data_IF_777892630918
#
_entry.id   IF_777892630918
#
_cell.length_a   1.000
_cell.length_b   1.000
_cell.length_c   1.000
_cell.angle_alpha   90.00
_cell.angle_beta   90.00
_cell.angle_gamma   90.00
#
_symmetry.space_group_name_H-M   'P 1'
#
loop_
_entity.id
_entity.type
_entity.pdbx_description
1 polymer ?
#
# COMPACT_ATOMS: atom_id res chain seq x y z
N UNK A 1 -13.43 9.70 -8.44
CA UNK A 1 -12.65 8.57 -8.85
C UNK A 1 -13.50 7.05 -9.56
N UNK A 2 -12.88 7.04 -10.73
CA UNK A 2 -13.69 5.35 -10.96
C UNK A 2 -12.53 4.69 -12.12
N UNK A 3 -12.36 3.39 -11.53
CA UNK A 3 -12.06 2.46 -12.22
C UNK A 3 -12.60 2.20 -13.60
N UNK A 4 -11.16 2.52 -14.46
CA UNK A 4 -11.39 2.73 -16.19
C UNK A 4 -10.83 1.06 -16.68
N UNK A 5 -9.80 0.74 -16.10
CA UNK A 5 -9.10 0.04 -17.04
C UNK A 5 -8.31 -1.30 -15.69
N UNK A 6 -8.17 -2.18 -16.13
CA UNK A 6 -7.38 -3.18 -15.57
C UNK A 6 -6.51 -3.77 -16.26
N UNK A 7 -4.41 -3.84 -16.17
CA UNK A 7 -3.64 -4.43 -16.61
C UNK A 7 -3.21 -5.07 -15.94
N UNK A 8 -2.78 -6.72 -16.42
CA UNK A 8 -2.04 -7.74 -16.04
C UNK A 8 -1.49 -8.55 -16.56
N UNK A 9 0.15 -8.63 -16.56
CA UNK A 9 1.24 -9.52 -16.73
C UNK A 9 2.00 -10.23 -15.65
N UNK A 10 2.07 -11.81 -15.95
CA UNK A 10 2.30 -12.51 -15.32
C UNK A 10 2.01 -13.01 -14.16
N UNK A 11 0.70 -12.50 -13.86
CA UNK A 11 -0.16 -12.61 -12.39
C UNK A 11 -0.92 -13.59 -12.36
N UNK A 12 -0.78 -14.42 -11.32
CA UNK A 12 -1.54 -16.03 -11.63
C UNK A 12 -1.15 -16.50 -12.41
N UNK A 13 -2.85 -16.49 -13.50
CA UNK A 13 -3.17 -17.30 -14.46
C UNK A 13 -2.99 -16.56 -15.52
N UNK A 14 -2.87 -15.36 -15.19
CA UNK A 14 -2.68 -14.39 -16.54
C UNK A 14 -1.13 -14.33 -16.63
N UNK A 15 -0.93 -15.18 -17.60
CA UNK A 15 0.92 -15.41 -18.22
C UNK A 15 0.75 -14.28 -18.91
N UNK A 16 0.48 -13.67 -20.22
CA UNK A 16 0.32 -13.37 -21.31
C UNK A 16 -0.25 -11.43 -20.78
N UNK A 17 0.30 -10.46 -21.53
CA UNK A 17 -0.63 -9.10 -21.36
C UNK A 17 -2.15 -9.53 -21.15
N UNK A 18 -2.72 -9.06 -20.13
CA UNK A 18 -4.12 -8.93 -20.37
C UNK A 18 -4.75 -7.70 -20.55
N UNK A 19 -5.74 -7.48 -20.25
CA UNK A 19 -6.22 -5.72 -20.69
C UNK A 19 -7.49 -5.61 -20.70
N UNK A 20 -8.59 -5.23 -19.46
CA UNK A 20 -9.59 -5.53 -18.96
C UNK A 20 -10.25 -4.25 -18.89
N UNK A 21 -11.39 -3.63 -19.82
CA UNK A 21 -11.70 -2.08 -19.78
C UNK A 21 -13.07 -2.72 -18.62
N UNK A 22 -13.22 -1.10 -17.82
CA UNK A 22 -14.12 -1.36 -16.42
C UNK A 22 -15.20 0.01 -17.14
N UNK A 23 -16.54 -0.28 -17.40
CA UNK A 23 -17.33 0.38 -18.47
C UNK A 23 -17.66 0.78 -16.96
N UNK A 24 -18.75 2.31 -17.37
CA UNK A 24 -19.40 2.67 -16.22
C UNK A 24 -20.97 2.42 -16.17
N UNK A 25 -21.21 1.74 -14.84
CA UNK A 25 -22.59 1.07 -14.55
C UNK A 25 -22.06 -0.86 -14.24
N UNK A 26 -22.52 -1.57 -14.73
CA UNK A 26 -22.54 -2.94 -14.58
C UNK A 26 -21.57 -3.98 -15.66
N UNK A 27 -20.48 -4.09 -14.57
CA UNK A 27 -19.48 -4.90 -15.61
C UNK A 27 -19.59 -6.41 -15.26
N UNK A 28 -19.95 -7.13 -15.98
CA UNK A 28 -19.96 -8.50 -15.41
C UNK A 28 -18.53 -9.54 -16.23
N UNK A 29 -18.04 -10.36 -15.28
CA UNK A 29 -17.14 -11.27 -15.46
C UNK A 29 -17.57 -12.45 -15.52
N UNK A 30 -17.20 -13.46 -16.55
CA UNK A 30 -18.01 -14.58 -17.04
C UNK A 30 -17.13 -15.60 -17.60
N UNK A 31 -16.89 -16.75 -17.10
CA UNK A 31 -16.25 -18.22 -17.53
C UNK A 31 -16.14 -19.32 -16.80
N UNK A 32 -15.75 -20.45 -17.17
CA UNK A 32 -15.93 -21.48 -16.58
C UNK A 32 -14.84 -21.27 -15.08
N UNK A 33 -15.58 -22.83 -14.29
CA UNK A 33 -14.47 -22.84 -13.39
C UNK A 33 -12.88 -22.59 -13.49
N UNK A 34 -12.17 -22.22 -12.09
CA UNK A 34 -10.70 -22.45 -12.72
C UNK A 34 -10.28 -21.15 -13.45
N UNK A 35 -10.93 -20.72 -14.76
CA UNK A 35 -10.60 -19.60 -15.20
C UNK A 35 -9.54 -18.34 -15.23
N UNK A 36 -9.70 -18.30 -13.99
CA UNK A 36 -9.21 -17.24 -13.06
C UNK A 36 -9.64 -15.72 -13.00
N UNK A 37 -11.47 -16.00 -12.76
CA UNK A 37 -12.09 -14.77 -12.50
C UNK A 37 -11.94 -14.32 -11.57
N UNK A 38 -11.80 -14.91 -10.29
CA UNK A 38 -11.59 -14.20 -9.08
C UNK A 38 -9.69 -14.06 -8.97
N UNK A 39 -9.26 -14.22 -9.72
CA UNK A 39 -7.56 -13.92 -9.75
C UNK A 39 -7.96 -12.04 -9.90
N UNK A 40 -9.05 -11.76 -10.72
CA UNK A 40 -8.85 -10.73 -11.30
C UNK A 40 -9.47 -9.51 -9.84
N UNK A 41 -10.41 -9.97 -8.94
CA UNK A 41 -10.37 -9.36 -7.71
C UNK A 41 -9.19 -9.15 -7.02
N UNK A 42 -8.54 -10.36 -7.06
CA UNK A 42 -7.35 -10.41 -6.00
C UNK A 42 -6.48 -9.42 -6.85
N UNK A 43 -5.88 -9.07 -8.26
CA UNK A 43 -5.65 -7.84 -9.10
C UNK A 43 -5.69 -7.06 -8.64
N UNK A 44 -6.67 -6.44 -8.47
CA UNK A 44 -7.24 -5.25 -7.77
C UNK A 44 -7.01 -5.05 -6.31
N UNK A 45 -6.87 -5.89 -5.42
CA UNK A 45 -6.60 -5.79 -4.27
C UNK A 45 -5.09 -5.76 -4.13
N UNK A 46 -4.54 -6.34 -4.96
CA UNK A 46 -3.40 -6.26 -4.56
C UNK A 46 -2.34 -5.16 -5.20
N UNK A 47 -2.81 -4.26 -6.53
CA UNK A 47 -2.65 -3.32 -6.82
C UNK A 47 -2.38 -2.05 -5.99
N UNK A 48 -3.82 -2.33 -5.12
CA UNK A 48 -4.20 -0.90 -4.36
C UNK A 48 -3.67 -1.08 -2.95
N UNK A 49 -2.68 -1.95 -3.13
CA UNK A 49 -1.33 -2.30 -1.74
C UNK A 49 -2.01 -3.11 -0.59
N UNK A 50 -2.27 -4.07 -1.05
CA UNK A 50 -2.44 -5.19 -0.06
C UNK A 50 -0.91 -6.05 -0.19
N UNK A 51 -0.60 -6.24 1.48
CA UNK A 51 0.79 -6.74 1.66
C UNK A 51 0.57 -7.95 2.25
N UNK A 52 -0.61 -8.30 2.94
CA UNK A 52 -0.86 -9.69 3.23
C UNK A 52 -1.14 -10.85 2.00
N UNK A 53 0.01 -11.85 1.93
CA UNK A 53 -0.20 -12.83 1.17
C UNK A 53 -1.06 -13.61 1.31
N UNK A 54 -1.40 -14.25 2.65
CA UNK A 54 -2.90 -14.63 3.31
C UNK A 54 -4.22 -14.04 2.09
N UNK A 55 -4.42 -13.04 2.49
CA UNK A 55 -5.51 -12.00 1.28
C UNK A 55 -5.72 -12.66 -0.06
N UNK A 56 -4.34 -12.37 -0.56
CA UNK A 56 -3.84 -13.45 -1.82
C UNK A 56 -3.98 -14.73 -1.88
N UNK A 57 -4.89 -15.64 -1.03
CA UNK A 57 -4.94 -17.15 -1.73
C UNK A 57 -3.32 -17.61 -1.78
N UNK A 58 -2.27 -16.79 -1.24
CA UNK A 58 -0.87 -17.26 -1.39
C UNK A 58 -0.09 -18.04 -0.05
N UNK A 59 1.08 -18.73 -0.39
CA UNK A 59 1.90 -18.86 0.77
C UNK A 59 3.09 -17.66 1.09
N UNK A 60 3.46 -17.68 0.01
CA UNK A 60 4.00 -16.23 0.04
C UNK A 60 3.98 -15.17 -1.01
N UNK A 61 4.58 -13.97 -0.65
CA UNK A 61 4.05 -13.21 -1.81
C UNK A 61 4.59 -13.21 -3.11
N UNK A 62 5.45 -13.68 -3.44
CA UNK A 62 6.11 -14.50 -4.56
C UNK A 62 5.13 -14.94 -5.36
N UNK A 63 4.22 -16.12 -5.06
CA UNK A 63 3.55 -17.05 -5.02
C UNK A 63 1.89 -16.28 -6.16
N UNK A 64 1.88 -14.71 -6.29
CA UNK A 64 1.16 -14.22 -7.04
C UNK A 64 1.89 -13.72 -8.50
N UNK A 65 3.08 -14.29 -8.26
CA UNK A 65 4.19 -14.59 -9.86
C UNK A 65 3.17 -16.05 -10.48
N UNK A 66 2.93 -15.64 -11.69
CA UNK A 66 2.85 -17.01 -12.25
C UNK A 66 3.65 -17.99 -12.20
N UNK A 67 3.31 -19.32 -11.69
CA UNK A 67 4.29 -20.43 -11.51
C UNK A 67 4.52 -21.50 -12.53
N UNK A 68 4.01 -21.40 -13.39
CA UNK A 68 4.25 -22.08 -14.86
C UNK A 68 3.24 -23.27 -14.79
N UNK A 69 3.03 -23.57 -16.14
CA UNK A 69 2.27 -24.96 -16.55
C UNK A 69 2.30 -26.02 -17.12
N UNK A 70 2.02 -27.12 -17.23
CA UNK A 70 2.47 -28.25 -18.22
C UNK A 70 2.90 -27.64 -19.51
N UNK A 71 2.51 -26.82 -20.07
CA UNK A 71 2.53 -26.06 -21.43
C UNK A 71 3.66 -24.89 -21.60
N UNK A 72 4.01 -24.31 -20.28
CA UNK A 72 4.03 -22.60 -20.46
C UNK A 72 4.99 -22.56 -18.97
N UNK A 73 6.47 -22.33 -19.15
CA UNK A 73 7.49 -22.12 -17.96
C UNK A 73 6.96 -21.04 -17.18
N UNK A 74 7.23 -20.87 -16.05
CA UNK A 74 7.68 -19.80 -14.85
C UNK A 74 7.40 -18.63 -15.26
N UNK A 75 7.35 -17.43 -14.61
CA UNK A 75 7.62 -16.37 -14.74
C UNK A 75 8.59 -15.58 -13.75
N UNK A 76 9.43 -14.50 -13.64
CA UNK A 76 10.38 -14.32 -12.51
C UNK A 76 9.69 -13.01 -12.27
N UNK A 77 8.66 -12.56 -13.04
CA UNK A 77 7.51 -11.14 -12.32
C UNK A 77 6.48 -11.35 -12.74
N UNK A 78 5.75 -9.88 -12.03
CA UNK A 78 4.04 -10.20 -11.91
C UNK A 78 4.26 -8.56 -12.07
N UNK A 79 2.99 -8.35 -12.81
CA UNK A 79 2.87 -6.45 -12.75
C UNK A 79 1.17 -6.51 -12.93
N UNK A 80 0.50 -5.31 -12.39
CA UNK A 80 -0.54 -5.06 -12.72
C UNK A 80 -0.67 -3.42 -12.30
N UNK A 81 -1.39 -3.24 -13.46
CA UNK A 81 -2.03 -1.65 -13.52
C UNK A 81 -3.15 -1.51 -13.73
N UNK A 82 -3.68 -0.73 -12.57
CA UNK A 82 -4.51 0.13 -12.76
C UNK A 82 -5.10 1.64 -12.86
N UNK A 83 -6.12 1.77 -13.84
CA UNK A 83 -6.03 3.03 -14.42
C UNK A 83 -7.59 3.73 -13.56
N UNK A 84 -7.39 4.87 -13.21
CA UNK A 84 -8.25 5.53 -12.42
C UNK A 84 -9.02 6.67 -13.61
N UNK A 85 -10.24 7.02 -14.01
CA UNK A 85 -10.68 8.09 -14.27
C UNK A 85 -10.75 9.60 -13.03
N UNK A 86 -10.07 10.27 -13.00
CA UNK A 86 -10.14 11.74 -12.21
C UNK A 86 -10.03 12.65 -12.62
N UNK A 87 -11.30 12.81 -14.20
CA UNK A 87 -12.35 14.09 -14.06
C UNK A 87 -12.53 15.39 -13.71
N UNK A 88 -13.22 14.41 -12.43
CA UNK A 88 -13.98 15.29 -11.05
C UNK A 88 -12.85 15.63 -10.16
N UNK A 89 -11.63 15.10 -10.69
CA UNK A 89 -10.51 15.97 -9.49
C UNK A 89 -10.47 15.64 -7.82
N UNK A 90 -10.85 14.18 -8.05
CA UNK A 90 -11.26 13.64 -6.73
C UNK A 90 -10.29 13.24 -5.82
N UNK A 91 -8.83 12.96 -6.70
CA UNK A 91 -7.55 12.71 -6.00
C UNK A 91 -6.81 13.97 -5.06
N UNK A 92 -5.92 12.93 -4.23
CA UNK A 92 -5.06 14.05 -3.41
C UNK A 92 -4.13 14.66 -4.28
N UNK A 93 -4.37 16.27 -3.50
CA UNK A 93 -3.55 17.00 -4.48
C UNK A 93 -1.93 17.01 -4.74
N UNK A 94 -1.07 16.10 -4.06
CA UNK A 94 -0.04 15.38 -5.21
C UNK A 94 -0.21 14.57 -6.29
N UNK A 95 -1.65 13.97 -6.52
CA UNK A 95 -1.87 13.35 -8.02
C UNK A 95 -2.81 13.83 -8.36
N UNK A 96 -3.54 15.12 -8.24
CA UNK A 96 -4.48 15.88 -8.94
C UNK A 96 -3.96 16.75 -10.29
N UNK A 97 -3.11 16.36 -10.60
CA UNK A 97 -2.70 17.09 -11.99
C UNK A 97 -3.32 16.39 -13.42
N UNK A 98 -3.58 15.36 -13.51
CA UNK A 98 -3.89 14.53 -14.87
C UNK A 98 -5.62 14.12 -14.42
N UNK A 99 -6.04 13.77 -15.82
CA UNK A 99 -7.54 13.36 -15.82
C UNK A 99 -7.37 11.71 -15.53
N UNK A 100 -6.47 11.44 -15.50
CA UNK A 100 -6.40 10.07 -15.81
C UNK A 100 -5.06 9.37 -14.38
N UNK A 101 -5.30 8.84 -13.50
CA UNK A 101 -4.33 7.90 -12.55
C UNK A 101 -3.67 6.44 -13.13
N UNK A 102 -2.82 6.70 -13.01
CA UNK A 102 -1.97 5.21 -13.39
C UNK A 102 -1.49 4.85 -11.94
N UNK A 103 -1.84 3.48 -11.36
CA UNK A 103 -1.03 3.01 -10.33
C UNK A 103 -0.78 1.88 -10.66
N UNK A 104 0.60 1.48 -10.58
CA UNK A 104 0.95 -0.24 -10.64
C UNK A 104 1.85 -0.73 -9.82
N UNK A 105 1.77 -1.79 -9.60
CA UNK A 105 2.84 -2.38 -8.87
C UNK A 105 3.46 -3.55 -9.39
N UNK A 106 4.51 -3.90 -9.63
CA UNK A 106 5.50 -5.00 -9.97
C UNK A 106 5.91 -5.62 -9.15
N UNK A 107 6.07 -6.99 -8.85
CA UNK A 107 7.17 -7.98 -7.85
C UNK A 107 7.87 -8.78 -9.04
N UNK A 108 9.34 -8.75 -8.98
CA UNK A 108 10.15 -9.69 -8.78
C UNK A 108 10.49 -11.23 -7.84
N UNK A 109 10.64 -12.19 -8.34
CA UNK A 109 11.13 -13.37 -7.29
C UNK A 109 12.18 -12.72 -6.73
N UNK A 110 12.10 -12.66 -5.16
CA UNK A 110 13.20 -12.53 -4.03
C UNK A 110 13.32 -11.28 -4.11
N UNK A 111 13.14 -10.25 -4.81
CA UNK A 111 13.52 -8.80 -5.30
C UNK A 111 12.38 -7.57 -4.50
N UNK A 112 11.19 -8.33 -3.87
CA UNK A 112 9.43 -8.18 -3.38
C UNK A 112 9.28 -7.05 -4.98
N UNK A 113 8.55 -6.07 -4.27
CA UNK A 113 7.11 -4.87 -5.07
C UNK A 113 7.94 -3.66 -5.22
N UNK A 114 7.85 -3.06 -6.03
CA UNK A 114 7.66 -1.86 -6.70
C UNK A 114 6.41 -1.61 -6.97
N UNK A 115 6.28 0.00 -6.53
CA UNK A 115 5.08 0.86 -6.20
C UNK A 115 5.02 2.35 -7.44
N UNK A 116 3.92 1.68 -8.42
CA UNK A 116 4.30 2.89 -9.17
C UNK A 116 3.21 4.31 -9.04
N UNK A 117 2.95 5.52 -8.95
CA UNK A 117 1.94 6.45 -9.19
C UNK A 117 1.83 7.36 -10.56
N UNK A 118 1.24 7.15 -11.86
CA UNK A 118 1.56 8.12 -13.13
C UNK A 118 3.07 7.75 -13.75
N UNK A 119 3.95 6.07 -13.19
CA UNK A 119 5.16 6.02 -13.62
C UNK A 119 6.40 6.29 -12.74
N UNK A 120 6.08 7.55 -11.71
CA UNK A 120 7.10 7.92 -10.54
C UNK A 120 6.87 6.99 -9.76
N UNK A 121 8.09 6.32 -8.72
CA UNK A 121 8.10 5.33 -7.71
C UNK A 121 7.52 5.81 -6.71
N UNK A 122 6.45 4.90 -5.82
CA UNK A 122 6.14 5.70 -4.45
C UNK A 122 6.11 4.54 -3.28
N UNK A 123 5.93 4.93 -2.55
CA UNK A 123 5.55 3.72 -0.89
C UNK A 123 4.62 3.12 -1.13
N UNK A 124 4.65 1.54 -1.23
CA UNK A 124 3.40 0.94 -0.82
C UNK A 124 2.31 1.90 0.54
N UNK A 125 2.47 2.40 1.54
CA UNK A 125 1.99 3.27 1.94
C UNK A 125 1.50 4.37 1.66
N UNK A 126 1.94 5.13 0.61
CA UNK A 126 1.20 6.19 -0.19
C UNK A 126 0.54 5.90 -0.93
N UNK A 127 0.70 4.69 -1.68
CA UNK A 127 -0.48 3.78 -2.56
C UNK A 127 -1.89 3.42 -1.94
N UNK A 128 -1.36 2.78 -0.37
CA UNK A 128 -2.30 2.85 0.41
C UNK A 128 -3.32 3.51 0.60
N UNK A 129 -2.89 5.18 1.24
CA UNK A 129 -3.70 6.20 1.71
C UNK A 129 -4.22 6.91 0.28
N UNK A 130 -4.17 6.52 -1.11
CA UNK A 130 -4.30 7.20 -1.77
C UNK A 130 -6.15 6.21 -1.91
N UNK A 131 -5.64 5.23 -1.84
CA UNK A 131 -7.31 4.41 -1.84
C UNK A 131 -7.91 4.62 -0.91
N UNK A 132 -7.43 5.02 0.58
CA UNK A 132 -8.42 4.62 1.92
C UNK A 132 -9.00 6.04 2.27
N UNK A 133 -8.45 7.00 1.25
CA UNK A 133 -9.30 8.48 1.35
C UNK A 133 -10.27 8.44 0.31
N UNK A 134 -10.48 7.30 -0.82
CA UNK A 134 -11.35 6.88 -1.62
C UNK A 134 -12.81 5.83 -1.11
N UNK A 135 -12.13 5.13 0.21
CA UNK A 135 -13.08 4.41 0.74
C UNK A 135 -13.12 3.12 -0.62
N UNK A 136 -12.16 2.68 -1.39
CA UNK A 136 -11.96 2.09 -2.28
C UNK A 136 -10.70 1.05 -2.12
N UNK A 137 -10.01 0.82 -0.82
CA UNK A 137 -9.15 0.64 -0.72
C UNK A 137 -9.22 -0.71 -0.61
N UNK A 138 -7.97 -1.64 -0.85
CA UNK A 138 -7.62 -3.33 -0.71
C UNK A 138 -9.00 -3.81 0.22
N UNK A 139 -8.64 -3.43 1.34
CA UNK A 139 -9.88 -3.93 2.39
C UNK A 139 -11.31 -3.44 2.27
N UNK A 140 -11.51 -2.57 1.55
CA UNK A 140 -12.92 -2.29 1.25
C UNK A 140 -14.31 -3.03 1.13
N UNK A 141 -15.20 -2.74 1.91
CA UNK A 141 -16.12 -3.64 2.37
C UNK A 141 -17.08 -3.65 0.77
N UNK A 142 -16.60 -2.87 0.06
CA UNK A 142 -17.29 -2.75 -1.88
C UNK A 142 -16.77 -4.05 -2.45
N UNK A 143 -15.58 -4.43 -1.89
CA UNK A 143 -15.02 -5.39 -2.25
C UNK A 143 -15.16 -6.96 -1.92
N UNK A 144 -16.23 -7.76 -2.18
CA UNK A 144 -17.01 -8.91 -1.30
C UNK A 144 -16.00 -10.18 -2.35
N UNK A 145 -15.42 -10.67 -1.32
CA UNK A 145 -14.74 -12.16 -1.48
C UNK A 145 -14.98 -13.12 -1.47
N UNK A 146 -14.94 -14.03 -1.80
CA UNK A 146 -15.49 -15.69 -1.59
C UNK A 146 -15.99 -15.86 0.01
N UNK A 147 -16.53 -16.08 0.62
CA UNK A 147 -17.14 -16.88 2.31
C UNK A 147 -16.69 -15.37 3.16
N UNK A 148 -16.23 -14.24 2.27
CA UNK A 148 -16.42 -12.98 3.08
C UNK A 148 -17.56 -12.32 3.92
N UNK A 149 -18.79 -13.07 3.31
CA UNK A 149 -20.08 -12.96 3.57
C UNK A 149 -20.22 -13.50 5.26
N UNK A 150 -19.92 -14.78 5.31
CA UNK A 150 -19.99 -15.52 6.27
C UNK A 150 -19.27 -14.86 7.20
N UNK A 151 -17.56 -14.60 6.95
CA UNK A 151 -16.43 -14.00 7.88
C UNK A 151 -17.28 -12.81 8.33
N UNK A 152 -18.32 -12.00 8.05
CA UNK A 152 -19.20 -10.43 8.91
C UNK A 152 -19.66 -11.36 9.30
N UNK A 153 -20.56 -12.12 9.36
CA UNK A 153 -21.69 -12.60 9.96
C UNK A 153 -21.29 -13.04 11.34
N UNK A 154 -19.88 -13.59 11.26
CA UNK A 154 -18.95 -14.70 12.81
C UNK A 154 -18.45 -13.42 13.32
N UNK A 155 -18.09 -12.05 12.55
CA UNK A 155 -16.77 -11.48 12.96
C UNK A 155 -17.81 -10.49 14.39
N UNK A 156 -16.29 -10.79 15.33
CA UNK A 156 -16.87 -10.13 16.31
C UNK A 156 -17.42 -8.46 16.80
N UNK A 157 -17.76 -8.03 17.19
CA UNK A 157 -18.23 -6.40 17.33
C UNK A 157 -17.02 -5.30 17.00
N UNK A 158 -15.88 -5.53 17.63
CA UNK A 158 -14.54 -4.98 17.30
C UNK A 158 -14.62 -4.55 15.91
N UNK A 159 -14.30 -6.13 15.31
CA UNK A 159 -14.20 -6.31 13.79
C UNK A 159 -15.16 -5.44 12.83
N UNK A 160 -16.59 -5.49 13.77
CA UNK A 160 -17.46 -4.81 12.65
C UNK A 160 -17.62 -3.36 12.38
N UNK A 161 -17.04 -3.01 13.69
CA UNK A 161 -16.70 -1.20 13.83
C UNK A 161 -15.99 -1.54 12.71
N UNK A 162 -14.82 -1.53 12.60
CA UNK A 162 -14.19 -1.19 11.35
C UNK A 162 -14.77 -0.98 9.98
N UNK A 163 -15.53 -1.89 9.53
CA UNK A 163 -16.54 -1.77 8.33
C UNK A 163 -17.65 -0.76 8.79
N UNK A 164 -18.27 -0.55 9.79
CA UNK A 164 -19.07 0.87 9.92
C UNK A 164 -18.26 2.21 9.88
N UNK A 165 -16.95 2.30 10.52
CA UNK A 165 -16.33 3.29 10.29
C UNK A 165 -15.98 3.76 8.37
N UNK A 166 -16.05 2.80 8.00
CA UNK A 166 -15.76 2.87 6.66
C UNK A 166 -16.95 3.38 5.56
N UNK A 167 -17.92 2.56 6.42
CA UNK A 167 -18.76 2.91 5.82
C UNK A 167 -19.27 4.51 5.76
N UNK A 168 -18.65 5.04 7.45
CA UNK A 168 -18.85 6.51 7.29
C UNK A 168 -18.00 7.60 6.96
N UNK A 169 -17.28 6.94 6.29
CA UNK A 169 -15.93 7.42 5.67
C UNK A 169 -14.72 8.04 6.69
N UNK A 170 -14.96 7.65 7.56
CA UNK A 170 -14.01 8.02 8.62
C UNK A 170 -12.76 7.46 8.85
N UNK A 171 -12.83 6.07 8.11
CA UNK A 171 -11.66 5.67 8.18
C UNK A 171 -10.23 5.94 7.69
N UNK A 172 -10.49 7.24 6.41
CA UNK A 172 -9.17 7.60 6.15
C UNK A 172 -8.70 8.99 7.24
N UNK A 173 -9.33 9.21 7.83
CA UNK A 173 -8.98 10.35 9.18
C UNK A 173 -8.44 9.65 9.95
N UNK A 174 -8.81 8.18 10.31
CA UNK A 174 -8.05 7.66 11.33
C UNK A 174 -6.74 6.86 11.03
N UNK A 175 -6.93 6.53 10.03
CA UNK A 175 -5.59 6.06 9.37
C UNK A 175 -4.48 7.56 9.75
N UNK A 176 -4.85 8.86 8.84
CA UNK A 176 -3.66 10.16 9.09
C UNK A 176 -3.55 10.89 10.21
N UNK A 177 -4.70 10.43 11.40
CA UNK A 177 -4.68 10.57 12.48
C UNK A 177 -3.47 10.00 13.64
N UNK A 178 -3.75 8.44 13.10
CA UNK A 178 -2.65 7.26 13.73
C UNK A 178 -1.46 7.64 13.29
N UNK A 179 -1.26 7.99 11.69
CA UNK A 179 0.32 8.45 11.32
C UNK A 179 0.92 9.55 11.81
N UNK A 180 0.05 10.89 12.26
CA UNK A 180 0.34 11.93 12.54
C UNK A 180 0.95 11.73 14.09
N UNK A 181 0.26 11.03 14.76
CA UNK A 181 0.19 10.52 16.18
C UNK A 181 2.34 9.82 16.31
N UNK A 182 2.13 8.81 15.10
CA UNK A 182 3.63 8.15 15.08
C UNK A 182 4.51 9.00 14.32
N UNK A 183 4.25 10.07 13.49
CA UNK A 183 5.29 11.16 13.37
C UNK A 183 5.82 12.12 14.38
N UNK A 184 4.79 12.47 15.04
CA UNK A 184 5.01 13.38 16.60
C UNK A 184 6.25 11.88 17.40
N UNK A 185 5.46 11.01 17.53
CA UNK A 185 6.26 9.88 18.54
C UNK A 185 7.65 10.23 18.18
N UNK A 186 7.95 9.84 16.87
CA UNK A 186 9.05 9.75 16.43
C UNK A 186 9.84 11.12 16.59
N UNK A 187 9.60 12.45 16.32
CA UNK A 187 9.92 13.33 16.48
C UNK A 187 10.58 13.56 18.23
N UNK A 188 9.52 13.09 18.88
CA UNK A 188 9.85 13.77 20.16
C UNK A 188 11.07 12.54 20.55
N UNK A 189 11.14 11.05 20.50
CA UNK A 189 12.73 10.68 20.37
C UNK A 189 13.63 10.79 19.85
N UNK A 190 13.72 11.96 19.08
CA UNK A 190 14.47 12.93 18.21
C UNK A 190 15.38 13.87 19.48
N UNK A 191 14.39 14.65 19.56
CA UNK A 191 14.41 15.58 20.40
C UNK A 191 14.96 14.81 22.03
N UNK A 192 14.54 13.85 22.68
CA UNK A 192 14.83 13.29 23.60
C UNK A 192 16.74 12.56 23.49
N UNK A 193 17.00 12.50 22.04
CA UNK A 193 18.45 12.08 21.58
C UNK A 193 18.95 13.23 21.65
N UNK A 194 18.55 14.28 20.90
CA UNK A 194 19.03 15.41 20.85
C UNK A 194 19.85 16.16 22.36
N UNK A 195 18.52 16.01 23.34
CA UNK A 195 19.33 17.00 24.53
C UNK A 195 20.27 15.88 25.41
N UNK A 196 20.23 14.19 25.46
CA UNK A 196 21.50 13.76 25.41
C UNK A 196 22.65 14.42 25.05
N UNK A 197 22.53 14.53 23.89
CA UNK A 197 24.25 14.32 22.92
C UNK A 197 24.08 16.55 23.57
N UNK A 198 23.26 16.68 23.49
CA UNK A 198 23.52 18.03 24.32
C UNK A 198 24.17 18.49 25.55
N UNK A 199 23.71 17.71 26.42
CA UNK A 199 23.97 17.38 27.36
C UNK A 199 25.58 16.57 28.06
N UNK A 200 26.02 15.82 27.17
CA UNK A 200 27.33 15.06 26.83
C UNK A 200 28.19 16.29 26.30
N UNK A 201 28.16 17.09 25.59
CA UNK A 201 28.63 17.73 25.08
C UNK A 201 28.91 19.20 25.70
N UNK A 202 28.34 19.80 26.52
CA UNK A 202 28.15 20.65 27.60
C UNK A 202 29.27 20.04 28.62
N UNK A 203 28.70 18.57 29.09
CA UNK A 203 30.32 18.48 30.16
C UNK A 203 31.55 18.08 29.72
N UNK A 204 31.80 18.03 27.95
CA UNK A 204 33.04 18.07 27.47
C UNK A 204 33.74 19.44 27.63
N UNK A 205 32.47 20.11 27.17
CA UNK A 205 33.19 21.72 26.75
C UNK A 205 33.77 22.34 28.46
N UNK A 206 32.81 22.18 29.44
CA UNK A 206 33.23 22.09 30.89
C UNK A 206 34.71 21.63 31.06
N UNK A 207 34.69 20.05 30.84
CA UNK A 207 36.09 19.87 31.04
C UNK A 207 37.63 20.38 30.14
N UNK A 208 37.25 20.44 29.13
CA UNK A 208 38.34 21.31 28.44
C UNK A 208 38.47 22.77 28.77
N UNK A 209 37.21 23.38 29.24
CA UNK A 209 37.50 24.79 29.66
C UNK A 209 38.51 24.43 31.29
N UNK A 210 38.30 23.41 32.09
CA UNK A 210 39.07 23.63 33.04
C UNK A 210 40.93 22.66 32.79
N UNK A 211 40.82 22.05 31.88
CA UNK A 211 41.92 21.72 31.14
C UNK A 211 42.84 22.82 30.70
N UNK A 212 42.31 23.52 30.01
CA UNK A 212 43.06 24.84 29.43
C UNK A 212 43.30 25.76 30.12
N UNK A 213 42.63 26.36 31.44
CA UNK A 213 42.70 26.92 32.54
C UNK A 213 44.09 26.57 33.66
N UNK A 214 44.12 25.36 33.40
CA UNK A 214 45.45 25.02 34.04
C UNK A 214 46.98 24.77 33.13
N UNK A 215 46.30 24.40 32.27
CA UNK A 215 47.70 24.87 30.97
C UNK A 215 48.28 25.76 30.92
N UNK A 216 47.51 27.01 31.43
CA UNK A 216 47.49 28.47 31.63
C UNK A 216 48.47 28.97 32.61
N UNK A 217 48.64 28.03 33.56
CA UNK A 217 48.82 28.23 34.96
C UNK A 217 50.31 27.97 34.86
N UNK A 218 51.02 27.16 34.45
CA UNK A 218 51.79 26.30 33.93
C UNK A 218 52.80 27.04 33.09
N UNK A 219 52.61 27.96 32.82
CA UNK A 219 53.83 28.87 31.86
C UNK A 219 55.13 29.65 32.96
#
# INVERSE_FOLDING_TARGET
>A
MKFSRLRLLGFKSFVEPGEFVIERGLTGIVGPNGCGKSNLVEALRWVMGESSYKNMRASGMDDVIFSGSGTRPARNTAEVTLFLDNSDRSAPSAFNDADELQVSRRIEREAGSLYRINGKEARAKDVQLLFADQSTGARSPSMVGQGRIGELIQAKPQARRALLEEAAGISGLHTRRHEAELRLKAAEQNLERLDDVVGELESQIESLKRQARQASRFK
#
